data_IF_963187831526
#
_entry.id   IF_963187831526
#
_cell.length_a   1.000
_cell.length_b   1.000
_cell.length_c   1.000
_cell.angle_alpha   90.00
_cell.angle_beta   90.00
_cell.angle_gamma   90.00
#
_symmetry.space_group_name_H-M   'P 1'
#
loop_
_entity.id
_entity.type
_entity.pdbx_description
1 polymer ?
#
# COMPACT_ATOMS: atom_id res chain seq x y z
N UNK A 1 30.53 41.74 39.18
CA UNK A 1 29.58 40.49 39.26
C UNK A 1 28.20 40.88 39.31
N UNK A 2 27.51 41.25 37.77
CA UNK A 2 25.75 41.29 38.24
C UNK A 2 25.32 41.13 39.08
N UNK A 3 24.50 41.34 39.95
CA UNK A 3 23.83 40.35 40.98
C UNK A 3 22.58 40.70 40.11
N UNK A 4 22.51 39.58 39.56
CA UNK A 4 20.72 39.04 38.91
C UNK A 4 20.04 39.11 39.68
N UNK A 5 19.16 39.90 40.13
CA UNK A 5 18.35 40.29 41.54
C UNK A 5 17.28 38.74 41.01
N UNK A 6 16.93 38.16 42.85
CA UNK A 6 15.89 37.12 42.36
C UNK A 6 14.74 37.01 42.04
N UNK A 7 14.25 38.14 42.17
CA UNK A 7 12.86 38.98 41.37
C UNK A 7 13.08 38.73 40.03
N UNK A 8 13.93 39.04 38.91
CA UNK A 8 14.03 38.97 37.92
C UNK A 8 14.02 37.67 37.54
N UNK A 9 15.21 36.64 38.17
CA UNK A 9 15.23 35.30 37.64
C UNK A 9 13.24 34.52 37.24
N UNK A 10 13.15 34.96 38.61
CA UNK A 10 11.03 34.60 38.96
C UNK A 10 10.49 35.03 38.18
N UNK A 11 10.38 36.32 37.54
CA UNK A 11 9.94 36.48 36.37
C UNK A 11 10.05 36.51 35.10
N UNK A 12 11.37 35.90 34.81
CA UNK A 12 11.54 35.20 33.84
C UNK A 12 10.91 33.72 33.50
N UNK A 13 11.65 33.04 34.80
CA UNK A 13 10.73 31.67 35.20
C UNK A 13 9.13 31.96 34.46
N UNK A 14 8.05 32.73 35.22
CA UNK A 14 6.92 32.87 34.62
C UNK A 14 6.59 33.46 33.27
N UNK A 15 7.37 33.69 32.33
CA UNK A 15 7.33 34.05 31.39
C UNK A 15 7.64 33.03 30.59
N UNK A 16 8.80 32.38 30.53
CA UNK A 16 9.40 30.58 30.05
C UNK A 16 8.19 30.15 30.22
N UNK A 17 7.13 29.73 31.84
CA UNK A 17 6.37 29.06 32.02
C UNK A 17 5.20 28.80 31.56
N UNK A 18 4.69 30.47 30.96
CA UNK A 18 3.45 31.07 30.08
C UNK A 18 3.78 30.74 28.88
N UNK A 19 4.93 30.98 27.71
CA UNK A 19 5.17 30.30 27.10
C UNK A 19 4.95 28.85 26.61
N UNK A 20 5.56 27.97 27.34
CA UNK A 20 5.47 26.81 26.95
C UNK A 20 3.71 26.31 27.21
N UNK A 21 3.25 27.11 27.92
CA UNK A 21 1.71 26.70 28.19
C UNK A 21 1.08 26.74 26.77
N UNK A 22 1.61 28.35 25.97
CA UNK A 22 0.77 28.29 25.11
C UNK A 22 1.35 27.54 23.45
N UNK A 23 3.00 27.39 23.73
CA UNK A 23 3.11 26.07 22.53
C UNK A 23 2.34 24.71 23.04
N UNK A 24 2.01 24.37 24.00
CA UNK A 24 1.64 22.86 23.87
C UNK A 24 0.07 23.24 23.80
N UNK A 25 -0.90 24.69 23.95
CA UNK A 25 -1.58 24.99 23.56
C UNK A 25 -2.03 24.42 21.81
N UNK A 26 -0.86 25.01 21.19
CA UNK A 26 -0.76 24.93 19.43
C UNK A 26 -0.74 23.88 19.08
N UNK A 27 0.50 23.21 19.60
CA UNK A 27 0.34 21.69 19.57
C UNK A 27 -0.50 20.59 19.75
N UNK A 28 -1.99 21.28 20.42
CA UNK A 28 -2.82 20.65 20.52
C UNK A 28 -3.79 20.56 19.34
N UNK A 29 -3.74 22.18 19.33
CA UNK A 29 -4.79 22.50 18.28
C UNK A 29 -4.37 21.89 16.36
N UNK A 30 -3.11 21.57 16.61
CA UNK A 30 -1.99 21.09 15.15
C UNK A 30 -2.57 19.61 15.01
N UNK A 31 -2.78 19.01 16.69
CA UNK A 31 -2.86 17.64 16.24
C UNK A 31 -4.37 17.75 16.23
N UNK A 32 -5.41 18.71 16.40
CA UNK A 32 -6.92 18.34 16.34
C UNK A 32 -7.14 18.84 14.79
N UNK A 33 -6.28 19.11 14.02
CA UNK A 33 -6.38 20.00 12.45
C UNK A 33 -6.43 18.34 11.97
N UNK A 34 -7.14 17.43 11.78
CA UNK A 34 -7.26 16.23 10.40
C UNK A 34 -7.33 17.37 9.57
N UNK A 35 -6.40 17.50 8.89
CA UNK A 35 -6.34 17.80 6.94
C UNK A 35 -6.58 16.79 6.67
N UNK A 36 -7.46 16.03 6.03
CA UNK A 36 -7.50 14.92 5.34
C UNK A 36 -6.97 14.72 3.95
N UNK A 37 -6.07 13.34 3.90
CA UNK A 37 -5.49 13.05 3.11
C UNK A 37 -6.13 13.80 1.52
N UNK A 38 -4.88 14.07 0.54
CA UNK A 38 -5.82 13.91 -0.72
C UNK A 38 -6.60 12.82 -1.58
N UNK A 39 -6.34 11.87 -1.10
CA UNK A 39 -6.72 10.23 -1.09
C UNK A 39 -7.97 10.18 -0.52
N UNK A 40 -8.34 10.59 0.63
CA UNK A 40 -9.55 10.49 1.50
C UNK A 40 -10.36 11.99 1.04
N UNK A 41 -10.42 12.97 0.41
CA UNK A 41 -10.90 14.23 -0.04
C UNK A 41 -11.36 13.48 -1.47
N UNK A 42 -10.29 12.85 -2.31
CA UNK A 42 -10.93 11.96 -3.48
C UNK A 42 -11.91 10.77 -2.92
N UNK A 43 -11.88 10.01 -2.18
CA UNK A 43 -12.99 9.30 -1.67
C UNK A 43 -14.47 10.19 -0.88
N UNK A 44 -14.67 11.52 -0.31
CA UNK A 44 -15.87 11.76 0.06
C UNK A 44 -15.86 12.73 -1.46
N UNK A 45 -15.35 13.17 -2.50
CA UNK A 45 -15.70 13.46 -3.46
C UNK A 45 -16.45 12.16 -4.06
N UNK A 46 -15.74 11.30 -4.25
CA UNK A 46 -16.37 10.16 -5.16
C UNK A 46 -18.21 9.45 -4.52
N UNK A 47 -17.94 9.08 -3.14
CA UNK A 47 -18.87 9.35 -2.41
C UNK A 47 -20.12 10.07 -2.35
N UNK A 48 -20.10 11.44 -2.81
CA UNK A 48 -20.66 12.59 -2.72
C UNK A 48 -21.46 12.62 -3.86
N UNK A 49 -20.48 12.02 -5.14
CA UNK A 49 -20.89 12.21 -6.12
C UNK A 49 -21.45 10.73 -6.58
N UNK A 50 -21.73 9.94 -5.80
CA UNK A 50 -22.78 8.81 -6.13
C UNK A 50 -23.33 8.80 -5.00
N UNK A 51 -23.49 9.07 -3.83
CA UNK A 51 -24.83 9.51 -2.90
C UNK A 51 -25.27 10.46 -3.38
N UNK A 52 -25.27 11.44 -4.16
CA UNK A 52 -25.92 12.73 -4.19
C UNK A 52 -26.71 12.57 -5.93
N UNK A 53 -25.94 11.77 -6.57
CA UNK A 53 -26.48 11.52 -8.12
C UNK A 53 -26.98 9.67 -8.27
N UNK A 54 -28.59 9.67 -7.64
CA UNK A 54 -28.55 8.32 -7.82
C UNK A 54 -29.45 7.84 -9.41
N UNK A 55 -28.79 8.48 -10.03
CA UNK A 55 -29.18 8.34 -11.80
C UNK A 55 -28.18 7.36 -11.74
N UNK A 56 -26.67 7.05 -11.69
CA UNK A 56 -25.57 6.28 -12.13
C UNK A 56 -25.90 5.10 -10.90
N UNK A 57 -26.92 4.37 -11.29
CA UNK A 57 -26.57 2.74 -10.62
C UNK A 57 -26.50 1.90 -12.32
N UNK A 58 -25.27 1.83 -12.77
CA UNK A 58 -25.18 1.16 -13.57
C UNK A 58 -24.59 0.09 -12.59
N UNK A 59 -25.60 -1.41 -13.10
CA UNK A 59 -25.40 -2.52 -12.59
C UNK A 59 -24.40 -3.20 -12.58
N UNK A 60 -22.89 -2.99 -13.13
CA UNK A 60 -21.67 -3.11 -13.33
C UNK A 60 -20.73 -2.95 -11.85
N UNK A 61 -21.98 -1.84 -11.08
CA UNK A 61 -21.07 -1.54 -10.00
C UNK A 61 -20.91 -2.20 -8.55
N UNK A 62 -22.53 -3.18 -8.81
CA UNK A 62 -23.66 -4.15 -8.15
C UNK A 62 -22.49 -5.38 -7.52
N UNK A 63 -22.08 -5.79 -9.28
CA UNK A 63 -21.00 -7.01 -9.30
C UNK A 63 -19.86 -6.84 -8.25
N UNK A 64 -19.60 -5.79 -8.45
CA UNK A 64 -18.02 -5.35 -7.87
C UNK A 64 -18.61 -5.09 -6.01
N UNK A 65 -19.20 -4.99 -5.86
CA UNK A 65 -19.86 -5.47 -4.28
C UNK A 65 -20.15 -6.67 -3.66
N UNK A 66 -20.43 -7.48 -4.73
CA UNK A 66 -20.52 -9.27 -4.29
C UNK A 66 -19.02 -9.67 -4.59
N UNK A 67 -17.61 -8.95 -4.78
CA UNK A 67 -16.51 -9.56 -4.52
C UNK A 67 -15.81 -8.86 -3.58
N UNK A 68 -16.80 -7.83 -2.75
CA UNK A 68 -16.38 -7.07 -1.86
C UNK A 68 -16.41 -7.94 -0.21
N UNK A 69 -16.99 -8.76 -0.23
CA UNK A 69 -17.19 -10.19 0.70
C UNK A 69 -16.61 -11.51 1.03
N UNK A 70 -15.63 -11.06 -0.31
CA UNK A 70 -14.07 -12.23 -0.57
C UNK A 70 -13.75 -11.53 1.02
N UNK A 71 -13.63 -12.16 2.18
CA UNK A 71 -12.65 -12.13 3.05
C UNK A 71 -11.00 -11.51 2.18
N UNK A 72 -10.36 -10.30 3.20
CA UNK A 72 -8.67 -10.22 2.72
C UNK A 72 -7.81 -11.41 2.46
N UNK A 73 -8.23 -11.62 1.37
CA UNK A 73 -7.20 -12.62 1.16
C UNK A 73 -5.66 -12.35 1.40
N UNK A 74 -5.34 -12.70 2.39
CA UNK A 74 -3.77 -12.20 2.93
C UNK A 74 -2.86 -12.60 1.46
N UNK A 75 -2.57 -11.57 0.97
CA UNK A 75 -1.67 -11.72 -0.37
C UNK A 75 -0.37 -12.53 0.10
N UNK A 76 -0.84 -13.94 0.39
CA UNK A 76 0.32 -14.93 0.35
C UNK A 76 0.92 -14.87 -1.07
N UNK A 77 2.41 -15.33 -1.27
CA UNK A 77 3.10 -15.63 -2.23
C UNK A 77 2.76 -17.08 -2.70
N UNK A 78 1.85 -17.74 -1.94
CA UNK A 78 1.32 -19.11 -2.55
C UNK A 78 -0.10 -19.20 -3.33
N UNK A 79 -0.50 -17.75 -2.90
CA UNK A 79 -2.00 -17.44 -3.53
C UNK A 79 -1.62 -16.75 -5.13
N UNK A 80 -0.34 -16.21 -4.71
CA UNK A 80 0.17 -15.82 -6.23
C UNK A 80 0.29 -16.46 -7.17
N UNK A 81 1.32 -17.56 -6.83
CA UNK A 81 1.61 -18.88 -7.33
C UNK A 81 0.55 -19.17 -8.32
N UNK A 82 -0.55 -19.89 -7.29
CA UNK A 82 -1.27 -20.83 -7.66
C UNK A 82 -2.48 -20.43 -8.41
N UNK A 83 -2.61 -18.88 -8.58
CA UNK A 83 -3.25 -18.02 -9.64
C UNK A 83 -2.53 -17.79 -10.86
N UNK A 84 -1.20 -17.94 -10.86
CA UNK A 84 -0.74 -17.64 -11.78
C UNK A 84 -0.11 -19.07 -12.59
N UNK A 85 -0.41 -20.12 -12.01
CA UNK A 85 -0.52 -21.66 -12.29
C UNK A 85 -1.39 -21.91 -12.88
N UNK A 86 -2.75 -21.08 -12.66
CA UNK A 86 -3.94 -21.82 -12.74
C UNK A 86 -4.47 -21.24 -14.53
N UNK A 87 -3.71 -19.59 -14.75
CA UNK A 87 -3.75 -18.66 -15.84
C UNK A 87 -2.88 -19.22 -17.11
N UNK A 88 -1.61 -20.15 -16.61
CA UNK A 88 -0.92 -20.48 -17.82
C UNK A 88 -1.79 -21.99 -17.43
N UNK A 89 -2.35 -22.64 -17.01
CA UNK A 89 -2.83 -23.94 -17.42
C UNK A 89 -4.12 -24.22 -18.35
N UNK A 90 -4.71 -22.81 -18.35
CA UNK A 90 -5.85 -22.24 -19.00
C UNK A 90 -5.58 -21.70 -20.32
N UNK A 91 -4.89 -21.22 -20.19
CA UNK A 91 -3.93 -20.80 -21.77
C UNK A 91 -2.95 -20.64 -21.74
N UNK A 92 -1.97 -21.98 -21.97
CA UNK A 92 -0.53 -22.15 -22.47
C UNK A 92 0.39 -21.36 -23.04
N UNK A 93 -0.13 -20.91 -24.07
CA UNK A 93 0.02 -20.58 -25.32
C UNK A 93 0.80 -18.64 -25.00
N UNK A 94 -0.04 -18.47 -23.74
CA UNK A 94 0.62 -16.87 -23.06
C UNK A 94 1.29 -17.28 -21.70
N UNK A 95 2.39 -18.52 -21.60
CA UNK A 95 2.91 -18.96 -20.32
C UNK A 95 3.53 -17.76 -20.29
N UNK A 96 4.49 -17.07 -21.48
CA UNK A 96 5.43 -16.09 -21.16
C UNK A 96 5.38 -14.96 -20.37
N UNK A 97 4.06 -14.41 -20.69
CA UNK A 97 2.90 -13.03 -20.23
C UNK A 97 2.44 -13.55 -18.94
N UNK A 98 2.24 -14.53 -18.32
CA UNK A 98 2.04 -14.68 -16.88
C UNK A 98 2.79 -15.08 -16.00
N UNK A 99 4.19 -15.41 -17.02
CA UNK A 99 5.19 -15.51 -15.93
C UNK A 99 6.24 -14.46 -15.82
N UNK A 100 6.01 -13.16 -17.16
CA UNK A 100 6.48 -11.89 -16.81
C UNK A 100 5.62 -11.22 -15.69
N UNK A 101 4.03 -10.93 -15.44
CA UNK A 101 3.48 -10.70 -14.51
C UNK A 101 3.62 -10.99 -13.31
N UNK A 102 4.21 -12.34 -13.29
CA UNK A 102 4.63 -12.48 -11.62
C UNK A 102 6.02 -12.05 -11.37
N UNK A 103 7.05 -12.18 -12.70
CA UNK A 103 8.15 -11.71 -11.89
C UNK A 103 7.78 -9.80 -11.75
N UNK A 104 6.98 -9.15 -12.35
CA UNK A 104 6.59 -7.57 -12.08
C UNK A 104 6.03 -7.29 -10.80
N UNK A 105 5.80 -8.42 -9.70
CA UNK A 105 4.89 -8.67 -8.49
C UNK A 105 6.44 -8.46 -7.70
N UNK A 106 7.38 -8.15 -8.06
CA UNK A 106 9.01 -8.73 -6.84
C UNK A 106 9.80 -6.82 -7.09
N UNK A 107 9.63 -6.38 -6.10
CA UNK A 107 10.03 -5.11 -5.79
C UNK A 107 11.67 -4.74 -5.88
N UNK A 108 12.35 -6.23 -5.81
CA UNK A 108 13.75 -6.22 -5.80
C UNK A 108 14.88 -6.86 -6.94
N UNK A 109 13.68 -7.33 -8.00
CA UNK A 109 14.54 -7.79 -9.48
C UNK A 109 14.49 -6.37 -10.19
N UNK A 110 15.72 -6.59 -10.77
CA UNK A 110 16.06 -5.60 -11.72
C UNK A 110 15.48 -6.31 -13.23
N UNK A 111 14.82 -5.04 -14.18
CA UNK A 111 14.28 -5.83 -15.14
C UNK A 111 15.46 -6.41 -16.16
N UNK A 112 16.66 -6.51 -15.95
CA UNK A 112 17.61 -7.39 -16.66
C UNK A 112 17.50 -8.77 -15.80
N UNK A 113 17.47 -8.77 -14.64
CA UNK A 113 17.44 -9.71 -14.09
C UNK A 113 16.15 -10.95 -14.01
N UNK A 114 15.33 -10.20 -14.22
CA UNK A 114 13.24 -10.22 -14.39
C UNK A 114 13.61 -11.42 -16.00
N UNK A 115 14.31 -10.46 -16.58
CA UNK A 115 14.50 -11.31 -18.55
C UNK A 115 15.66 -12.63 -18.22
N UNK A 116 16.18 -12.51 -17.29
CA UNK A 116 16.92 -13.75 -17.42
C UNK A 116 16.23 -14.55 -16.69
N UNK A 117 15.91 -14.79 -15.70
CA UNK A 117 15.05 -15.58 -15.19
C UNK A 117 14.04 -16.21 -15.80
N UNK A 118 13.21 -14.97 -16.56
CA UNK A 118 11.89 -15.33 -17.71
C UNK A 118 12.52 -16.67 -18.46
N UNK A 119 13.61 -16.09 -19.19
CA UNK A 119 14.57 -17.40 -20.10
C UNK A 119 14.53 -18.31 -19.67
N UNK A 120 14.72 -18.43 -18.08
CA UNK A 120 15.12 -19.63 -17.04
C UNK A 120 13.21 -20.77 -17.29
N UNK A 121 12.48 -19.69 -17.07
CA UNK A 121 11.36 -20.03 -16.41
C UNK A 121 10.33 -21.10 -17.95
N UNK A 122 10.83 -20.21 -19.30
CA UNK A 122 10.02 -20.20 -20.02
C UNK A 122 9.64 -21.56 -20.54
N UNK A 123 11.05 -22.54 -20.24
CA UNK A 123 11.23 -23.84 -21.05
C UNK A 123 11.16 -24.82 -20.04
N UNK A 124 10.21 -24.39 -18.68
CA UNK A 124 9.86 -25.30 -17.30
C UNK A 124 8.91 -25.80 -17.49
N UNK A 125 9.47 -27.59 -17.25
CA UNK A 125 7.98 -28.05 -17.12
C UNK A 125 6.73 -27.56 -16.11
N UNK A 126 5.82 -27.90 -16.26
CA UNK A 126 4.66 -27.84 -15.90
C UNK A 126 4.57 -28.14 -14.03
N UNK A 127 5.27 -29.16 -14.20
CA UNK A 127 5.53 -29.94 -12.71
C UNK A 127 6.56 -29.55 -12.24
N UNK A 128 7.81 -28.90 -12.60
CA UNK A 128 8.68 -27.90 -12.09
C UNK A 128 8.65 -26.57 -11.54
N UNK A 129 8.01 -26.04 -12.40
CA UNK A 129 7.77 -24.60 -12.39
C UNK A 129 7.32 -24.22 -10.95
N UNK A 130 5.96 -25.02 -10.03
CA UNK A 130 5.57 -24.34 -8.65
C UNK A 130 6.94 -24.33 -7.77
N UNK A 131 7.69 -25.35 -8.48
CA UNK A 131 9.21 -25.52 -6.98
C UNK A 131 9.96 -24.32 -7.20
N UNK A 132 10.72 -23.70 -8.54
CA UNK A 132 11.03 -22.89 -8.78
C UNK A 132 10.32 -21.53 -8.48
N UNK A 133 9.13 -21.23 -9.09
CA UNK A 133 8.22 -20.20 -8.31
C UNK A 133 8.16 -19.46 -6.83
N UNK A 134 8.10 -20.81 -5.95
CA UNK A 134 8.60 -20.60 -4.25
C UNK A 134 9.58 -20.29 -3.63
N UNK A 135 10.70 -21.00 -4.82
CA UNK A 135 12.07 -20.12 -4.51
C UNK A 135 12.47 -19.00 -4.85
N UNK A 136 11.78 -18.48 -5.78
CA UNK A 136 11.73 -16.92 -6.21
C UNK A 136 11.09 -16.28 -5.47
N UNK A 137 9.57 -16.79 -4.44
CA UNK A 137 9.12 -16.00 -3.76
C UNK A 137 9.32 -15.86 -2.17
N UNK A 138 10.64 -17.16 -2.29
CA UNK A 138 11.08 -17.00 -0.42
C UNK A 138 12.55 -16.03 -1.09
N UNK A 139 13.04 -16.30 -2.05
CA UNK A 139 14.31 -15.43 -2.24
C UNK A 139 14.24 -13.75 -2.39
N UNK A 140 13.35 -13.17 -2.90
CA UNK A 140 12.81 -12.08 -3.44
C UNK A 140 11.57 -11.46 -2.83
N UNK A 141 11.37 -10.02 -2.35
CA UNK A 141 10.57 -9.72 -1.66
C UNK A 141 9.57 -9.36 -2.19
N UNK A 142 8.29 -9.80 -2.97
CA UNK A 142 7.02 -9.38 -3.22
C UNK A 142 6.87 -7.76 -2.91
N UNK A 143 6.13 -7.14 -3.67
CA UNK A 143 5.77 -5.54 -3.67
C UNK A 143 4.78 -6.06 -2.90
N UNK A 144 4.42 -5.33 -2.21
CA UNK A 144 3.00 -5.55 -1.05
C UNK A 144 2.21 -4.57 -2.10
N UNK A 145 1.20 -5.33 -1.80
CA UNK A 145 -0.03 -4.23 -2.97
C UNK A 145 0.30 -2.80 -2.31
N UNK A 146 0.13 -1.86 -3.07
CA UNK A 146 0.20 -0.36 -2.59
C UNK A 146 -1.41 -0.60 -1.73
N UNK A 147 -0.95 -0.48 -0.79
CA UNK A 147 -1.55 0.75 0.07
C UNK A 147 -2.20 2.27 -0.16
N UNK A 148 -2.94 1.94 -1.64
CA UNK A 148 -3.85 2.69 -2.24
C UNK A 148 -4.49 3.22 -0.66
N UNK A 149 -3.94 3.94 0.55
CA UNK A 149 -4.13 4.47 1.23
C UNK A 149 -4.70 6.14 0.42
#
# INVERSE_FOLDING_TARGET
MEHISIDLLKRILRTITEINKGTLKIEKLIAELSIPSREELIEQIHEDLLIKNTSYTDESLKKKRANKDRKEEHFSSQNLIEKTLGDIRKTPVKKVFFLRKFLDRFSDISELDKNVVLKSLENTEMSQLPGKMKSLATTFKLKEPEEYF
#
